data_IF_505442982267
#
_entry.id   IF_505442982267
#
_cell.length_a   1.000
_cell.length_b   1.000
_cell.length_c   1.000
_cell.angle_alpha   90.00
_cell.angle_beta   90.00
_cell.angle_gamma   90.00
#
_symmetry.space_group_name_H-M   'P 1'
#
loop_
_entity.id
_entity.type
_entity.pdbx_description
1 polymer ?
#
# COMPACT_ATOMS: atom_id res chain seq x y z
N UNK A 1 14.39 -2.70 5.13
CA UNK A 1 13.27 -1.96 4.09
C UNK A 1 13.75 -1.84 2.31
N UNK A 2 13.48 -1.69 1.31
CA UNK A 2 14.63 -1.19 0.48
C UNK A 2 14.92 0.24 0.16
N UNK A 3 15.97 0.57 -0.21
CA UNK A 3 16.30 2.05 0.00
C UNK A 3 15.23 2.89 -0.70
N UNK A 4 14.43 2.34 -1.95
CA UNK A 4 14.10 3.30 -2.93
C UNK A 4 12.53 3.65 -1.89
N UNK A 5 12.03 3.20 -1.04
CA UNK A 5 11.27 3.35 -0.08
C UNK A 5 11.48 3.93 1.50
N UNK A 6 11.25 4.78 1.29
CA UNK A 6 11.57 6.37 2.42
C UNK A 6 10.77 6.13 3.69
N UNK A 7 10.99 5.41 4.48
CA UNK A 7 9.98 5.29 5.92
C UNK A 7 9.84 6.80 6.70
N UNK A 8 10.97 7.86 6.45
CA UNK A 8 10.08 9.09 7.21
C UNK A 8 9.19 9.91 5.97
N UNK A 9 8.61 9.20 4.57
CA UNK A 9 7.29 9.79 4.18
C UNK A 9 5.83 9.13 4.16
N UNK A 10 5.12 9.84 3.97
CA UNK A 10 3.79 9.19 3.60
C UNK A 10 3.95 9.74 2.36
N UNK A 11 2.89 8.30 1.30
CA UNK A 11 2.63 8.12 0.04
C UNK A 11 1.17 8.70 -0.08
N UNK A 12 0.68 9.68 -0.77
CA UNK A 12 -0.80 9.85 -1.07
C UNK A 12 -0.97 9.43 -2.19
N UNK A 13 -2.19 8.93 -1.88
CA UNK A 13 -3.03 8.21 -3.52
C UNK A 13 -3.42 9.26 -4.48
N UNK A 14 -2.59 8.68 -5.47
CA UNK A 14 -3.42 10.04 -6.88
C UNK A 14 -3.55 9.85 -7.68
N UNK A 15 -4.03 8.55 -7.72
CA UNK A 15 -4.62 7.68 -8.91
C UNK A 15 -5.06 6.15 -8.29
N UNK A 16 -5.91 5.48 -8.95
CA UNK A 16 -6.51 4.40 -9.31
C UNK A 16 -6.83 3.69 -10.87
N UNK A 17 -6.91 2.44 -10.57
CA UNK A 17 -7.01 1.99 -12.37
C UNK A 17 -7.15 0.79 -12.23
N UNK A 18 -7.28 0.82 -13.11
CA UNK A 18 -6.69 -0.86 -13.84
C UNK A 18 -5.34 -1.00 -14.62
N UNK A 19 -4.59 -2.17 -14.22
CA UNK A 19 -3.41 -2.51 -14.11
C UNK A 19 -3.00 -3.93 -15.16
N UNK A 20 -2.24 -4.25 -16.05
CA UNK A 20 -1.26 -5.50 -16.34
C UNK A 20 -0.63 -5.82 -15.43
N UNK A 21 -0.22 -6.79 -15.91
CA UNK A 21 0.79 -7.66 -14.81
C UNK A 21 2.03 -6.82 -14.72
N UNK A 22 2.75 -5.97 -15.75
CA UNK A 22 3.97 -5.16 -15.78
C UNK A 22 3.74 -3.55 -15.61
N UNK A 23 2.13 -3.02 -14.95
CA UNK A 23 2.05 -2.07 -14.39
C UNK A 23 1.58 -1.08 -14.93
N UNK A 24 1.21 -1.66 -16.72
CA UNK A 24 0.84 -0.87 -17.83
C UNK A 24 -0.81 -0.40 -17.37
N UNK A 25 -0.85 0.65 -17.50
CA UNK A 25 -2.67 1.27 -17.49
C UNK A 25 -3.26 1.13 -17.85
N UNK A 26 -4.44 0.00 -17.86
CA UNK A 26 -5.41 -0.28 -19.11
C UNK A 26 -7.04 0.88 -19.10
N UNK A 27 -7.21 0.80 -17.90
CA UNK A 27 -8.29 1.40 -17.23
C UNK A 27 -8.67 2.46 -16.16
N UNK A 28 -8.36 3.82 -16.65
CA UNK A 28 -9.02 4.39 -15.60
C UNK A 28 -10.08 4.46 -14.23
N UNK A 29 -10.07 4.60 -13.07
CA UNK A 29 -10.97 4.75 -12.01
C UNK A 29 -11.30 5.72 -11.43
N UNK A 30 -12.35 6.84 -11.52
CA UNK A 30 -12.28 8.41 -10.37
C UNK A 30 -11.64 8.00 -9.15
N UNK A 31 -11.04 8.38 -8.86
CA UNK A 31 -10.37 8.52 -6.99
C UNK A 31 -11.49 9.00 -6.25
N UNK A 32 -12.11 8.40 -5.28
CA UNK A 32 -12.67 8.40 -4.27
C UNK A 32 -12.36 8.35 -3.20
N UNK A 33 -11.82 9.62 -2.47
CA UNK A 33 -10.66 10.08 -1.03
C UNK A 33 -9.45 9.65 -1.01
N UNK A 34 -9.09 10.64 -0.02
CA UNK A 34 -7.51 10.72 -0.03
C UNK A 34 -7.17 9.62 1.37
N UNK A 35 -6.89 8.83 0.36
CA UNK A 35 -5.75 7.42 1.10
C UNK A 35 -4.61 7.85 1.21
N UNK A 36 -3.44 7.22 2.44
CA UNK A 36 -2.28 7.22 2.21
C UNK A 36 -1.79 5.89 2.79
N UNK A 37 -0.18 5.31 2.23
CA UNK A 37 0.60 4.80 2.73
C UNK A 37 1.88 5.38 3.24
N UNK A 38 2.03 4.63 4.47
CA UNK A 38 3.27 4.52 5.24
C UNK A 38 3.96 3.07 5.32
N UNK A 39 5.13 2.98 5.53
CA UNK A 39 6.11 2.62 5.32
C UNK A 39 7.07 2.27 7.04
N UNK A 40 7.13 0.99 7.32
CA UNK A 40 7.90 0.84 8.61
C UNK A 40 9.44 0.28 8.64
N UNK A 41 10.53 0.47 9.04
CA UNK A 41 11.95 -0.25 8.89
C UNK A 41 11.57 -1.60 9.25
N UNK A 42 10.91 -2.06 9.91
CA UNK A 42 10.40 -3.45 10.56
C UNK A 42 9.36 -4.24 9.64
N UNK A 43 9.37 -3.37 8.43
CA UNK A 43 8.41 -3.98 7.40
C UNK A 43 6.80 -4.32 7.84
N UNK A 44 6.24 -3.40 8.97
CA UNK A 44 5.11 -3.11 8.62
C UNK A 44 4.50 -2.14 7.76
N UNK A 45 3.60 -2.30 7.26
CA UNK A 45 2.88 -0.93 6.40
C UNK A 45 1.39 -0.41 7.18
N UNK A 46 1.48 0.94 6.79
CA UNK A 46 0.48 1.53 7.59
C UNK A 46 -0.61 1.96 6.42
N UNK A 47 -1.87 1.40 6.19
CA UNK A 47 -3.05 1.99 4.86
C UNK A 47 -3.91 3.18 5.82
N UNK A 48 -3.17 4.61 5.48
CA UNK A 48 -4.36 5.43 6.43
C UNK A 48 -5.48 5.94 5.35
N UNK A 49 -6.56 6.01 5.80
CA UNK A 49 -8.34 6.28 5.17
C UNK A 49 -8.39 7.90 5.23
N UNK A 50 -7.93 8.81 6.03
CA UNK A 50 -7.74 9.68 6.35
C UNK A 50 -7.03 10.41 6.95
N UNK A 51 -5.86 11.39 6.77
CA UNK A 51 -4.71 11.91 7.80
C UNK A 51 -4.98 11.77 8.96
N UNK A 52 -5.13 10.52 9.70
CA UNK A 52 -5.17 10.75 11.23
C UNK A 52 -4.45 9.87 11.91
N UNK A 53 -2.77 10.34 12.50
CA UNK A 53 -2.15 9.63 13.03
C UNK A 53 -2.16 8.48 13.87
N UNK A 54 -3.26 8.89 14.42
CA UNK A 54 -3.52 7.45 15.64
C UNK A 54 -4.12 6.35 15.03
N UNK A 55 -3.04 5.20 15.39
CA UNK A 55 -3.79 4.34 14.53
C UNK A 55 -5.19 3.20 14.96
N UNK A 56 -5.23 3.67 16.31
CA UNK A 56 -6.49 3.26 16.81
C UNK A 56 -8.02 3.55 16.15
N UNK A 57 -7.60 4.97 16.24
CA UNK A 57 -9.10 5.56 15.40
C UNK A 57 -8.97 5.48 13.44
N UNK A 58 -7.51 5.34 12.81
CA UNK A 58 -7.61 5.20 11.58
C UNK A 58 -6.89 4.26 11.03
N UNK A 59 -6.99 3.68 9.85
CA UNK A 59 -6.21 2.83 9.13
C UNK A 59 -6.22 1.23 9.48
N UNK A 60 -5.63 0.75 8.07
CA UNK A 60 -5.02 -0.83 8.67
C UNK A 60 -4.01 -1.11 8.31
N UNK A 61 -3.30 -2.26 9.01
CA UNK A 61 -2.16 -2.88 9.02
C UNK A 61 -1.93 -3.89 8.01
N UNK A 62 -0.16 -3.79 7.64
CA UNK A 62 0.21 -4.45 6.71
C UNK A 62 1.17 -4.88 6.70
N UNK A 63 1.74 -5.83 5.80
CA UNK A 63 3.53 -6.39 6.08
C UNK A 63 3.48 -6.36 4.70
N UNK A 64 4.99 -5.57 4.83
CA UNK A 64 5.68 -5.67 3.14
C UNK A 64 6.75 -6.19 3.32
N UNK A 65 6.76 -7.29 2.34
CA UNK A 65 8.23 -8.21 2.31
C UNK A 65 8.27 -8.73 0.66
N UNK A 66 9.65 -8.80 0.17
CA UNK A 66 9.99 -9.24 -0.41
C UNK A 66 10.50 -11.12 -0.52
N UNK A 67 9.70 -11.37 -2.28
CA UNK A 67 9.92 -13.03 -2.52
C UNK A 67 9.97 -13.09 -3.89
N UNK A 68 11.15 -13.84 -4.02
CA UNK A 68 11.79 -14.32 -5.39
C UNK A 68 11.97 -13.00 -6.17
N UNK A 69 12.79 -11.97 -5.63
CA UNK A 69 13.19 -10.70 -6.25
C UNK A 69 12.10 -9.86 -6.52
N UNK A 70 10.73 -10.26 -6.34
CA UNK A 70 9.68 -9.44 -6.35
C UNK A 70 9.25 -8.92 -4.75
N UNK A 71 8.57 -7.34 -5.09
CA UNK A 71 8.15 -6.85 -3.71
C UNK A 71 6.39 -6.99 -3.59
N UNK A 72 6.15 -7.31 -2.20
CA UNK A 72 4.89 -7.32 -2.09
C UNK A 72 4.38 -6.78 -0.77
N UNK A 73 3.02 -6.24 -0.60
CA UNK A 73 2.63 -5.61 0.55
C UNK A 73 1.23 -6.76 0.77
N UNK A 74 1.29 -7.30 1.81
CA UNK A 74 -0.26 -7.76 2.40
C UNK A 74 -0.90 -6.61 3.78
N UNK A 75 -2.46 -6.40 2.92
CA UNK A 75 -3.01 -5.63 3.89
C UNK A 75 -3.86 -6.68 4.45
N UNK A 76 -4.03 -6.26 5.70
CA UNK A 76 -5.30 -7.22 6.31
C UNK A 76 -6.20 -6.12 6.73
N UNK A 77 -7.44 -7.13 6.85
CA UNK A 77 -8.73 -6.50 6.95
C UNK A 77 -9.57 -7.80 7.46
N UNK A 78 -10.94 -7.37 7.85
CA UNK A 78 -12.04 -7.95 7.99
C UNK A 78 -13.30 -8.49 7.67
N UNK A 79 -13.90 -9.71 6.62
CA UNK A 79 -14.87 -9.74 5.85
C UNK A 79 -16.25 -9.12 7.24
N UNK A 80 -17.18 -9.48 6.60
CA UNK A 80 -18.44 -9.73 7.13
C UNK A 80 -18.91 -10.24 8.13
N UNK A 81 -18.01 -11.96 8.25
CA UNK A 81 -18.52 -12.51 9.05
C UNK A 81 -17.65 -12.39 10.70
N UNK A 82 -16.56 -11.13 10.44
CA UNK A 82 -15.67 -11.07 11.19
C UNK A 82 -14.10 -11.65 11.24
N UNK A 83 -14.17 -12.79 10.01
CA UNK A 83 -13.11 -13.63 9.48
C UNK A 83 -12.32 -12.95 9.67
N UNK A 84 -10.57 -13.20 9.56
CA UNK A 84 -9.41 -12.45 9.11
C UNK A 84 -9.30 -12.59 7.99
N UNK A 85 -9.14 -10.67 6.55
CA UNK A 85 -8.59 -11.43 5.05
C UNK A 85 -7.30 -10.81 4.47
N UNK A 86 -6.88 -11.17 4.18
CA UNK A 86 -5.59 -10.98 3.35
C UNK A 86 -5.41 -10.21 2.05
N UNK A 87 -5.48 -9.14 1.78
CA UNK A 87 -5.86 -8.49 0.58
C UNK A 87 -3.97 -8.16 0.04
N UNK A 88 -3.76 -9.56 -0.61
CA UNK A 88 -2.09 -9.25 -1.14
C UNK A 88 -1.87 -8.41 -2.45
N UNK A 89 -1.15 -7.78 -2.48
CA UNK A 89 -0.44 -6.98 -3.55
C UNK A 89 0.87 -6.92 -3.93
N UNK A 90 1.06 -7.27 -5.56
CA UNK A 90 2.23 -6.54 -5.76
C UNK A 90 2.51 -5.15 -5.71
N UNK A 91 3.96 -5.03 -5.29
CA UNK A 91 4.50 -3.78 -5.01
C UNK A 91 5.50 -3.16 -6.65
N UNK A 92 5.74 -2.19 -7.11
CA UNK A 92 6.57 -1.74 -7.79
C UNK A 92 7.19 -0.24 -7.42
N UNK A 93 8.35 0.38 -7.43
CA UNK A 93 9.10 1.72 -6.68
C UNK A 93 9.64 2.28 -8.43
N UNK A 94 8.85 3.55 -8.45
CA UNK A 94 9.58 4.32 -9.60
C UNK A 94 9.52 5.59 -9.45
N UNK A 95 10.72 6.07 -8.63
CA UNK A 95 10.88 7.41 -7.95
C UNK A 95 10.46 7.25 -6.99
N UNK A 96 10.13 8.93 -6.74
CA UNK A 96 8.98 8.91 -5.86
C UNK A 96 7.23 8.43 -5.83
N UNK A 97 7.32 7.42 -6.87
CA UNK A 97 5.74 6.60 -7.23
C UNK A 97 5.57 5.04 -6.60
N UNK A 98 4.96 4.93 -5.70
CA UNK A 98 5.05 3.17 -5.38
C UNK A 98 3.40 2.61 -6.39
N UNK A 99 3.96 1.80 -6.47
CA UNK A 99 2.32 1.39 -7.41
C UNK A 99 1.76 0.09 -6.64
N UNK A 100 0.60 -0.47 -6.41
CA UNK A 100 0.51 -1.39 -5.49
C UNK A 100 -0.98 -1.82 -6.29
N UNK A 101 -0.45 -3.39 -7.09
CA UNK A 101 -1.42 -3.83 -7.85
C UNK A 101 -2.22 -5.13 -7.26
N UNK A 102 -3.35 -5.38 -6.91
CA UNK A 102 -3.99 -6.32 -6.19
C UNK A 102 -3.29 -7.67 -7.03
N UNK A 103 -2.96 -8.29 -6.39
CA UNK A 103 -2.55 -9.59 -5.93
C UNK A 103 -3.35 -10.83 -6.39
N UNK A 104 -3.82 -11.37 -7.56
CA UNK A 104 -4.58 -12.69 -7.52
C UNK A 104 -3.94 -13.75 -8.18
N UNK A 105 -3.79 -14.93 -7.83
CA UNK A 105 -3.57 -16.17 -8.28
C UNK A 105 -4.12 -16.57 -8.90
N UNK A 106 -4.52 -16.71 -10.65
CA UNK A 106 -5.51 -17.10 -11.24
C UNK A 106 -4.98 -18.77 -11.83
N UNK A 107 -5.39 -19.66 -11.27
CA UNK A 107 -4.61 -21.16 -11.32
C UNK A 107 -2.99 -20.79 -11.31
N UNK A 108 -2.33 -21.01 -12.38
CA UNK A 108 -1.01 -21.08 -12.97
C UNK A 108 -0.07 -19.90 -13.12
N UNK A 109 -1.45 -18.90 -13.10
CA UNK A 109 -0.79 -17.91 -13.61
C UNK A 109 -1.90 -16.46 -13.31
N UNK A 110 -1.24 -14.77 -12.87
CA UNK A 110 -1.55 -14.05 -12.49
C UNK A 110 -2.66 -13.51 -13.06
N UNK A 111 -3.85 -12.70 -12.83
CA UNK A 111 -5.05 -12.12 -13.78
C UNK A 111 -3.98 -10.86 -14.81
N UNK A 112 -4.51 -11.72 -15.75
CA UNK A 112 -4.02 -10.13 -16.78
C UNK A 112 -4.21 -8.59 -16.27
N UNK A 113 -5.25 -8.65 -15.89
CA UNK A 113 -5.85 -6.82 -15.72
C UNK A 113 -5.85 -7.20 -13.55
N UNK A 114 -5.46 -6.24 -13.35
CA UNK A 114 -6.09 -5.90 -11.78
C UNK A 114 -5.86 -4.84 -11.53
N UNK A 115 -6.52 -4.32 -10.06
CA UNK A 115 -7.48 -3.27 -9.89
C UNK A 115 -5.87 -1.98 -9.26
N UNK A 116 -5.46 -0.87 -9.47
CA UNK A 116 -4.05 -0.76 -9.45
C UNK A 116 -4.16 0.65 -8.31
N UNK A 117 -3.66 0.73 -7.72
CA UNK A 117 -3.33 2.46 -6.12
C UNK A 117 -1.82 2.84 -7.20
N UNK A 118 -2.11 3.94 -7.19
CA UNK A 118 -0.25 5.05 -7.45
C UNK A 118 -0.64 5.79 -6.70
N UNK A 119 0.43 5.73 -5.88
CA UNK A 119 1.10 6.60 -4.24
C UNK A 119 2.51 7.28 -4.84
N UNK A 120 2.08 8.78 -4.34
CA UNK A 120 3.07 9.58 -4.79
C UNK A 120 3.72 9.62 -3.49
N UNK A 121 5.09 9.61 -3.50
CA UNK A 121 6.14 10.22 -2.01
C UNK A 121 5.06 11.76 -1.43
N UNK A 122 5.00 12.16 -0.48
CA UNK A 122 4.61 13.17 -0.11
C UNK A 122 5.70 14.29 -0.03
N UNK A 123 5.71 15.45 -0.12
CA UNK A 123 6.88 16.74 -0.14
C UNK A 123 7.56 16.78 1.02
N UNK A 124 6.55 16.65 2.58
CA UNK A 124 7.01 17.30 3.19
C UNK A 124 7.45 15.50 4.27
N UNK A 125 8.30 15.35 4.74
CA UNK A 125 8.41 14.51 6.43
C UNK A 125 7.45 14.27 7.55
N UNK A 126 6.99 12.75 7.70
CA UNK A 126 6.10 12.63 8.89
C UNK A 126 6.34 13.25 9.50
N UNK A 127 5.43 14.28 10.20
CA UNK A 127 5.49 14.88 11.63
C UNK A 127 6.10 14.16 12.99
N UNK A 128 7.01 14.71 13.61
CA UNK A 128 8.37 14.27 14.63
C UNK A 128 6.67 13.84 15.82
N UNK A 129 5.84 14.56 16.07
CA UNK A 129 4.74 13.67 17.41
C UNK A 129 3.73 12.49 16.68
N UNK A 130 3.97 12.29 15.29
CA UNK A 130 3.24 10.46 14.89
C UNK A 130 4.23 9.66 15.36
N UNK A 131 5.71 9.83 15.80
CA UNK A 131 7.04 8.54 16.26
C UNK A 131 6.52 8.31 17.52
N UNK A 132 5.40 9.11 18.24
CA UNK A 132 4.64 8.42 19.02
C UNK A 132 3.64 6.81 18.93
N UNK A 133 3.87 7.16 17.90
CA UNK A 133 2.80 5.38 17.37
C UNK A 133 3.50 4.68 17.13
N UNK A 134 4.09 3.69 17.49
CA UNK A 134 5.07 2.28 16.51
C UNK A 134 4.03 1.73 15.90
N UNK A 135 5.20 0.82 15.01
CA UNK A 135 4.68 -0.25 13.88
C UNK A 135 3.95 -1.45 14.96
N UNK A 136 4.02 -1.41 15.98
CA UNK A 136 3.81 -2.76 16.97
C UNK A 136 2.14 -2.75 17.61
N UNK A 137 1.21 -1.31 17.12
CA UNK A 137 0.02 -0.95 17.40
C UNK A 137 -1.26 -2.26 17.47
#
# INVERSE_FOLDING_TARGET
MPKEIDTNYIYDLVAVGYCDKNFERTRESPVLGAYYIQFYNNGAVRFINYLEPNPEKSGNRGAFYIRNEKMFVDKFGLSSDRSGIIYPYRLKVEGDYIYLRRFQKVFFSESSESLCFVYKKSDEKIPEDWQKYPAEW
#
